data_IF_231074620277
#
_entry.id   IF_231074620277
#
_cell.length_a   1.000
_cell.length_b   1.000
_cell.length_c   1.000
_cell.angle_alpha   90.00
_cell.angle_beta   90.00
_cell.angle_gamma   90.00
#
_symmetry.space_group_name_H-M   'P 1'
#
loop_
_entity.id
_entity.type
_entity.pdbx_description
1 polymer ?
#
# COMPACT_ATOMS: atom_id res chain seq x y z
N UNK A 1 -33.22 3.31 2.16
CA UNK A 1 -33.14 4.17 0.32
C UNK A 1 -34.88 4.30 0.14
N UNK A 2 -36.28 4.00 1.10
CA UNK A 2 -37.22 4.52 0.36
C UNK A 2 -37.31 6.07 0.98
N UNK A 3 -36.89 6.75 2.03
CA UNK A 3 -36.73 8.33 2.29
C UNK A 3 -35.55 8.85 1.50
N UNK A 4 -34.42 8.47 0.97
CA UNK A 4 -33.60 9.23 0.05
C UNK A 4 -34.28 8.91 -1.11
N UNK A 5 -35.34 8.06 -1.83
CA UNK A 5 -35.51 8.10 -3.27
C UNK A 5 -36.96 8.96 -2.79
N UNK A 6 -37.81 9.46 -2.17
CA UNK A 6 -38.46 10.31 -1.46
C UNK A 6 -38.52 11.61 -1.66
N UNK A 7 -37.06 12.07 -0.85
CA UNK A 7 -36.27 13.36 -1.14
C UNK A 7 -35.55 13.32 -2.79
N UNK A 8 -35.61 12.69 -3.43
CA UNK A 8 -34.95 12.91 -5.01
C UNK A 8 -35.88 13.13 -5.45
N UNK A 9 -36.86 12.64 -5.05
CA UNK A 9 -38.64 13.02 -6.42
C UNK A 9 -38.12 14.47 -6.37
N UNK A 10 -37.86 15.44 -5.48
CA UNK A 10 -37.35 16.79 -5.25
C UNK A 10 -36.63 17.66 -4.67
N UNK A 11 -35.17 17.16 -5.05
CA UNK A 11 -33.76 17.10 -4.61
C UNK A 11 -34.20 18.88 -4.15
N UNK A 12 -33.87 19.97 -5.18
CA UNK A 12 -34.55 21.16 -4.90
C UNK A 12 -35.48 21.98 -3.45
N UNK A 13 -36.30 20.86 -3.15
CA UNK A 13 -37.40 21.14 -2.07
C UNK A 13 -38.14 22.17 -2.49
N UNK A 14 -39.10 22.33 -1.81
CA UNK A 14 -40.33 23.65 -1.86
C UNK A 14 -40.61 24.41 -0.97
N UNK A 15 -39.58 24.47 -0.53
CA UNK A 15 -39.53 26.05 1.18
C UNK A 15 -38.59 27.12 0.30
N UNK A 16 -39.87 28.29 0.37
CA UNK A 16 -39.40 29.50 0.12
C UNK A 16 -38.15 29.99 0.70
N UNK A 17 -37.83 29.20 1.89
CA UNK A 17 -36.83 29.88 2.74
C UNK A 17 -35.12 28.74 2.03
N UNK A 18 -35.42 27.44 1.44
CA UNK A 18 -34.21 26.53 1.12
C UNK A 18 -33.27 27.38 0.14
N UNK A 19 -32.07 27.83 0.26
CA UNK A 19 -31.12 28.08 -0.42
C UNK A 19 -30.42 26.86 -1.25
N UNK A 20 -30.17 25.44 -0.63
CA UNK A 20 -29.78 24.50 -1.54
C UNK A 20 -29.71 23.35 -0.49
N UNK A 21 -29.04 22.25 -1.06
CA UNK A 21 -29.10 20.83 0.00
C UNK A 21 -27.34 20.30 -0.30
N UNK A 22 -26.79 19.66 0.69
CA UNK A 22 -25.68 18.91 0.33
C UNK A 22 -26.11 17.30 0.85
N UNK A 23 -25.47 16.72 0.35
CA UNK A 23 -25.96 15.37 0.38
C UNK A 23 -24.71 14.25 0.18
N UNK A 24 -24.03 13.87 1.55
CA UNK A 24 -23.08 13.23 1.27
C UNK A 24 -23.40 11.41 1.58
N UNK A 25 -22.90 11.09 0.85
CA UNK A 25 -23.47 9.70 1.05
C UNK A 25 -21.88 8.79 1.18
N UNK A 26 -21.84 7.52 1.65
CA UNK A 26 -20.76 6.98 2.33
C UNK A 26 -21.11 5.86 1.99
N UNK A 27 -20.09 4.69 1.39
CA UNK A 27 -19.75 2.96 0.85
C UNK A 27 -21.27 2.93 -0.03
N UNK A 28 -20.79 3.88 -1.39
CA UNK A 28 -21.77 3.82 -2.44
C UNK A 28 -21.78 2.14 -2.89
N UNK A 29 -23.41 1.64 -3.29
CA UNK A 29 -23.86 0.58 -4.11
C UNK A 29 -24.39 0.52 -5.31
N UNK A 30 -24.37 -0.23 -6.04
CA UNK A 30 -24.86 -0.33 -7.31
C UNK A 30 -26.21 0.30 -7.34
N UNK A 31 -27.58 -0.19 -6.68
CA UNK A 31 -28.60 1.05 -6.42
C UNK A 31 -28.55 2.32 -6.05
N UNK A 32 -27.41 2.57 -4.96
CA UNK A 32 -27.46 3.89 -5.19
C UNK A 32 -26.95 4.76 -6.75
N UNK A 33 -25.57 4.35 -6.99
CA UNK A 33 -25.59 4.64 -8.54
C UNK A 33 -26.78 5.03 -9.64
N UNK A 34 -27.23 4.22 -9.70
CA UNK A 34 -28.74 3.74 -10.44
C UNK A 34 -29.80 4.95 -10.08
N UNK A 35 -30.16 4.61 -8.43
CA UNK A 35 -30.72 6.28 -8.13
C UNK A 35 -30.17 7.11 -8.06
N UNK A 36 -29.18 7.83 -7.48
CA UNK A 36 -28.72 8.97 -7.80
C UNK A 36 -28.32 9.44 -9.24
N UNK A 37 -27.88 8.64 -10.51
CA UNK A 37 -27.53 8.83 -12.01
C UNK A 37 -28.75 9.50 -12.35
N UNK A 38 -30.05 8.50 -12.53
CA UNK A 38 -31.27 8.34 -12.84
C UNK A 38 -32.02 9.87 -12.37
N UNK A 39 -32.16 10.07 -11.44
CA UNK A 39 -32.81 11.25 -10.55
C UNK A 39 -32.68 12.66 -10.79
N UNK A 40 -30.84 12.74 -11.23
CA UNK A 40 -30.11 13.95 -10.65
C UNK A 40 -29.40 14.33 -12.12
N UNK A 41 -29.53 13.62 -12.95
CA UNK A 41 -29.05 13.53 -14.42
C UNK A 41 -27.69 13.82 -14.25
N UNK A 42 -26.95 12.79 -13.48
CA UNK A 42 -25.58 12.67 -13.03
C UNK A 42 -24.52 12.00 -14.16
N UNK A 43 -23.51 13.12 -15.12
CA UNK A 43 -22.75 12.09 -15.71
C UNK A 43 -21.71 10.98 -15.24
N UNK A 44 -22.06 10.08 -15.57
CA UNK A 44 -21.65 8.32 -15.70
C UNK A 44 -20.06 8.69 -15.39
N UNK A 45 -19.28 9.67 -15.57
CA UNK A 45 -17.65 9.83 -15.79
C UNK A 45 -17.63 10.40 -13.99
N UNK A 46 -18.76 11.07 -13.56
CA UNK A 46 -18.52 11.58 -12.05
C UNK A 46 -18.35 9.59 -11.22
N UNK A 47 -19.32 8.81 -11.58
CA UNK A 47 -19.42 8.00 -10.58
C UNK A 47 -18.34 6.93 -11.44
N UNK A 48 -17.78 6.77 -12.45
CA UNK A 48 -16.65 6.26 -13.25
C UNK A 48 -15.01 6.80 -12.06
N UNK A 49 -15.39 7.98 -12.06
CA UNK A 49 -13.82 8.74 -11.35
C UNK A 49 -13.80 8.31 -10.06
N UNK A 50 -14.83 8.09 -9.33
CA UNK A 50 -14.94 7.55 -7.89
C UNK A 50 -14.72 6.29 -7.77
N UNK A 51 -15.10 5.30 -8.75
CA UNK A 51 -14.87 3.78 -8.84
C UNK A 51 -13.58 3.04 -9.33
N UNK A 52 -12.90 4.16 -10.50
CA UNK A 52 -11.71 3.41 -11.51
C UNK A 52 -10.54 3.35 -10.67
N UNK A 53 -10.33 3.59 -9.45
CA UNK A 53 -9.65 3.40 -8.54
C UNK A 53 -9.30 2.55 -8.05
N UNK A 54 -10.64 1.33 -8.10
CA UNK A 54 -10.20 -0.07 -8.22
C UNK A 54 -10.09 -0.63 -9.25
N UNK A 55 -8.61 -1.46 -9.00
CA UNK A 55 -7.99 -2.13 -10.35
C UNK A 55 -9.16 -2.94 -10.94
N UNK A 56 -9.49 -3.00 -12.17
CA UNK A 56 -9.99 -3.88 -12.96
C UNK A 56 -9.68 -4.66 -12.94
N UNK A 57 -10.34 -5.92 -12.55
CA UNK A 57 -10.08 -7.08 -12.44
C UNK A 57 -8.99 -7.97 -12.70
N UNK A 58 -8.89 -7.67 -14.13
CA UNK A 58 -7.59 -8.60 -15.09
C UNK A 58 -6.86 -8.00 -15.48
N UNK A 59 -6.27 -6.53 -15.42
CA UNK A 59 -5.08 -5.58 -15.81
C UNK A 59 -4.42 -4.86 -14.66
N UNK A 60 -3.02 -4.60 -15.18
CA UNK A 60 -2.53 -3.54 -14.88
C UNK A 60 -3.08 -2.43 -14.32
N UNK A 61 -2.55 -1.29 -13.67
CA UNK A 61 -3.10 -0.46 -13.06
C UNK A 61 -3.36 0.66 -14.39
N UNK A 62 -4.48 0.84 -15.14
CA UNK A 62 -4.25 2.00 -16.12
C UNK A 62 -4.31 3.33 -15.52
N UNK A 63 -3.26 4.21 -15.79
CA UNK A 63 -2.95 5.48 -15.33
C UNK A 63 -4.83 6.07 -15.09
N UNK A 64 -4.99 6.84 -14.16
CA UNK A 64 -6.24 7.46 -13.59
C UNK A 64 -6.77 8.28 -14.17
N UNK A 65 -5.54 8.72 -15.36
CA UNK A 65 -6.33 10.20 -16.30
C UNK A 65 -6.11 9.43 -17.74
N UNK A 66 -7.15 9.11 -18.33
CA UNK A 66 -7.66 9.29 -19.90
C UNK A 66 -7.91 11.17 -20.06
N UNK A 67 -7.52 11.40 -19.25
CA UNK A 67 -8.35 13.16 -19.80
C UNK A 67 -7.49 13.67 -19.49
N UNK A 68 -7.44 14.96 -20.93
CA UNK A 68 -6.29 15.92 -20.91
C UNK A 68 -6.56 16.59 -19.64
N UNK A 69 -4.94 17.70 -19.07
CA UNK A 69 -5.75 18.48 -18.28
C UNK A 69 -6.60 19.45 -19.13
N UNK A 70 -6.95 20.12 -20.39
CA UNK A 70 -7.23 20.92 -21.20
C UNK A 70 -9.27 20.25 -20.38
N UNK A 71 -9.42 18.72 -21.16
CA UNK A 71 -10.63 18.57 -21.01
C UNK A 71 -11.24 18.32 -19.80
N UNK A 72 -9.82 18.48 -18.30
CA UNK A 72 -10.08 18.29 -17.02
C UNK A 72 -10.93 19.42 -16.83
N UNK A 73 -10.62 20.52 -17.30
CA UNK A 73 -11.47 22.09 -17.11
C UNK A 73 -12.92 22.17 -16.90
N UNK A 74 -13.39 21.39 -18.13
CA UNK A 74 -14.92 21.26 -18.10
C UNK A 74 -15.63 20.15 -17.44
N UNK A 75 -14.50 19.71 -16.40
CA UNK A 75 -15.58 18.59 -15.68
C UNK A 75 -16.88 19.41 -14.66
N UNK A 76 -17.96 19.53 -14.16
CA UNK A 76 -18.51 19.62 -13.34
C UNK A 76 -18.42 19.01 -11.53
N UNK A 77 -16.97 18.02 -11.69
CA UNK A 77 -17.15 17.48 -10.25
C UNK A 77 -15.84 17.54 -10.26
N UNK A 78 -15.13 17.13 -8.53
CA UNK A 78 -13.98 16.71 -8.01
C UNK A 78 -13.92 15.70 -8.02
N UNK A 79 -12.76 14.74 -8.42
CA UNK A 79 -12.76 13.92 -7.34
C UNK A 79 -11.34 13.50 -6.82
N UNK A 80 -10.98 12.94 -5.76
CA UNK A 80 -9.77 13.18 -5.34
C UNK A 80 -9.06 11.86 -4.73
N UNK A 81 -8.27 11.24 -4.91
CA UNK A 81 -7.73 10.18 -4.45
C UNK A 81 -6.63 10.12 -3.12
N UNK A 82 -6.59 9.41 -2.25
CA UNK A 82 -6.06 9.70 -0.94
C UNK A 82 -5.68 8.45 0.01
N UNK A 83 -4.40 8.54 0.48
CA UNK A 83 -3.89 7.73 1.28
C UNK A 83 -3.99 7.71 3.00
N UNK A 84 -4.85 6.59 3.50
CA UNK A 84 -5.14 6.86 4.97
C UNK A 84 -4.43 6.13 5.40
N UNK A 85 -3.50 6.21 6.28
CA UNK A 85 -2.00 5.60 7.14
C UNK A 85 -2.51 4.43 7.92
N UNK A 86 -2.18 3.19 8.41
CA UNK A 86 -3.09 2.54 8.91
C UNK A 86 -1.75 1.42 10.00
N UNK A 87 -1.73 1.47 10.91
CA UNK A 87 -1.11 0.37 11.65
C UNK A 87 -2.11 -1.21 12.26
N UNK A 88 -1.71 -2.01 12.24
CA UNK A 88 -2.00 -3.72 12.53
C UNK A 88 -1.68 -3.67 13.83
N UNK A 89 -2.31 -4.33 14.40
CA UNK A 89 -2.27 -5.40 15.61
C UNK A 89 -2.05 -6.82 15.54
N UNK A 90 -1.03 -6.73 14.56
CA UNK A 90 -1.25 -8.44 13.99
C UNK A 90 0.40 -8.05 13.08
N UNK A 91 1.58 -9.78 13.19
CA UNK A 91 2.57 -10.06 12.70
C UNK A 91 2.69 -11.15 12.38
N UNK A 92 2.83 -11.84 11.35
CA UNK A 92 2.75 -11.12 9.82
C UNK A 92 1.63 -10.85 9.21
N UNK A 93 1.70 -9.74 8.89
CA UNK A 93 0.32 -8.79 7.91
C UNK A 93 0.40 -9.70 6.34
N UNK A 94 -0.51 -9.86 5.76
CA UNK A 94 -0.54 -9.89 4.40
C UNK A 94 -0.40 -8.86 3.37
N UNK A 95 0.82 -8.62 2.65
CA UNK A 95 0.93 -7.57 2.26
C UNK A 95 0.18 -6.74 0.98
N UNK A 96 -0.93 -7.16 0.64
CA UNK A 96 -1.99 -7.00 -0.33
C UNK A 96 -3.58 -7.31 -0.04
N UNK A 97 -4.05 -6.24 0.70
CA UNK A 97 -5.50 -6.57 0.65
C UNK A 97 -6.50 -5.63 0.40
N UNK A 98 -7.75 -6.04 0.78
CA UNK A 98 -8.52 -4.87 0.39
C UNK A 98 -9.89 -5.03 1.79
N UNK A 99 -10.06 -3.72 1.67
CA UNK A 99 -11.14 -3.37 2.01
C UNK A 99 -12.58 -4.27 2.05
N UNK A 100 -13.37 -4.08 3.29
CA UNK A 100 -14.14 -4.86 3.50
C UNK A 100 -15.67 -3.51 3.01
N UNK A 101 -16.04 -3.11 2.03
CA UNK A 101 -17.03 -2.14 1.60
C UNK A 101 -17.42 -2.99 0.35
N UNK A 102 -18.97 -1.42 0.05
CA UNK A 102 -19.42 -2.09 -1.45
C UNK A 102 -18.02 -1.60 -2.22
N UNK A 103 -17.82 -0.67 -2.52
CA UNK A 103 -16.42 -0.21 -3.49
C UNK A 103 -15.16 -0.95 -2.83
N UNK A 104 -14.91 -1.93 -3.15
CA UNK A 104 -13.44 -2.48 -2.76
C UNK A 104 -12.11 -1.53 -3.41
N UNK A 105 -11.96 -1.30 -1.93
CA UNK A 105 -10.39 -0.18 -2.23
C UNK A 105 -9.15 -1.19 -1.80
N UNK A 106 -8.05 -0.82 -2.22
CA UNK A 106 -6.59 -1.37 -2.08
C UNK A 106 -6.04 -0.99 -0.74
N UNK A 107 -5.72 -2.05 0.24
CA UNK A 107 -4.69 -2.17 1.11
C UNK A 107 -3.36 -2.23 1.18
N UNK A 108 -2.22 -2.11 1.25
CA UNK A 108 -0.95 -2.18 1.06
C UNK A 108 -0.27 -1.89 2.64
N UNK A 109 -0.03 -3.40 3.19
CA UNK A 109 0.31 -3.38 4.11
C UNK A 109 1.86 -3.73 3.95
N UNK A 110 3.10 -3.67 4.91
CA UNK A 110 3.84 -4.54 5.06
C UNK A 110 4.18 -4.58 6.66
N UNK A 111 5.08 -5.41 7.09
CA UNK A 111 5.82 -5.75 8.28
C UNK A 111 6.61 -4.66 8.42
N UNK A 112 6.80 -4.05 9.54
CA UNK A 112 7.85 -3.44 10.36
C UNK A 112 8.95 -4.13 10.97
N UNK A 113 10.01 -4.26 10.83
CA UNK A 113 11.06 -5.18 11.91
C UNK A 113 11.02 -4.15 12.91
N UNK A 114 10.59 -5.29 14.39
CA UNK A 114 10.66 -4.68 15.98
C UNK A 114 9.51 -3.76 16.10
N UNK A 115 8.79 -3.54 15.37
CA UNK A 115 7.17 -3.12 15.45
C UNK A 115 6.08 -3.64 15.08
N UNK A 116 5.32 -2.97 15.34
CA UNK A 116 3.62 -3.05 14.82
C UNK A 116 3.67 -2.90 13.23
N UNK A 117 3.03 -4.20 12.55
CA UNK A 117 3.21 -3.72 10.64
C UNK A 117 1.93 -2.55 10.26
N UNK A 118 2.69 -2.05 9.69
CA UNK A 118 2.21 -0.98 9.28
C UNK A 118 1.34 -0.68 7.39
N UNK A 119 0.97 -0.13 7.16
CA UNK A 119 0.43 0.35 6.22
C UNK A 119 -0.71 1.35 5.59
N UNK A 120 -1.33 1.32 4.52
CA UNK A 120 -2.33 2.22 4.18
C UNK A 120 -3.24 1.91 3.25
N UNK A 121 -4.86 2.50 3.57
CA UNK A 121 -5.76 2.11 2.80
C UNK A 121 -5.90 3.09 1.73
N UNK A 122 -6.25 2.80 0.63
CA UNK A 122 -6.45 3.76 -0.35
C UNK A 122 -8.27 4.28 -0.40
N UNK A 123 -8.41 5.96 -0.37
CA UNK A 123 -9.12 6.02 -0.49
C UNK A 123 -10.05 7.52 -1.18
N UNK A 124 -11.24 7.38 -1.75
CA UNK A 124 -11.75 8.66 -2.41
C UNK A 124 -12.56 9.24 -2.17
N UNK A 125 -12.72 10.62 -2.45
CA UNK A 125 -13.65 11.57 -2.62
C UNK A 125 -13.43 11.89 -3.75
N UNK A 126 -15.57 12.24 -3.85
CA UNK A 126 -16.01 12.86 -5.02
C UNK A 126 -16.83 13.87 -4.91
N UNK A 127 -17.17 15.36 -5.12
CA UNK A 127 -18.03 15.95 -4.92
C UNK A 127 -18.73 16.39 -6.68
N UNK A 128 -19.86 16.99 -6.71
CA UNK A 128 -19.94 17.94 -7.67
C UNK A 128 -21.44 18.77 -6.79
N UNK A 129 -21.50 19.42 -7.79
CA UNK A 129 -22.92 20.74 -7.38
C UNK A 129 -23.80 20.97 -8.78
N UNK A 130 -24.68 20.94 -8.83
CA UNK A 130 -25.98 21.70 -9.67
C UNK A 130 -26.92 22.58 -9.04
N UNK A 131 -27.56 23.04 -10.08
CA UNK A 131 -28.27 24.25 -9.42
C UNK A 131 -29.62 24.08 -10.53
N UNK A 132 -30.86 24.15 -9.92
CA UNK A 132 -32.12 24.03 -10.48
C UNK A 132 -32.02 25.86 -11.45
N UNK A 133 -33.45 25.82 -12.19
CA UNK A 133 -33.78 27.25 -13.08
C UNK A 133 -34.09 28.46 -11.92
N UNK A 134 -34.45 28.08 -10.02
CA UNK A 134 -34.60 28.72 -9.70
C UNK A 134 -33.46 29.44 -8.25
N UNK A 135 -32.46 28.92 -8.75
CA UNK A 135 -30.89 28.83 -8.35
C UNK A 135 -30.51 27.92 -6.96
N UNK A 136 -31.70 27.61 -6.90
CA UNK A 136 -31.45 26.31 -5.56
C UNK A 136 -30.01 25.40 -6.20
N UNK A 137 -29.55 25.14 -5.19
CA UNK A 137 -28.17 24.58 -5.15
C UNK A 137 -28.32 22.52 -4.61
N UNK A 138 -28.03 21.94 -5.04
CA UNK A 138 -28.10 20.98 -4.91
C UNK A 138 -26.62 19.99 -4.44
N UNK A 139 -26.14 20.04 -3.65
CA UNK A 139 -24.36 19.42 -3.54
C UNK A 139 -24.60 17.17 -3.42
N UNK A 140 -23.60 16.95 -4.47
CA UNK A 140 -23.49 15.76 -3.33
C UNK A 140 -22.22 15.30 -3.69
N UNK A 141 -21.99 14.70 -2.46
CA UNK A 141 -20.24 14.45 -1.77
C UNK A 141 -20.64 12.42 -2.21
N UNK A 142 -19.78 12.19 -2.45
CA UNK A 142 -19.00 10.45 -2.09
C UNK A 142 -17.97 10.27 -1.47
N UNK A 143 -18.28 9.34 -0.41
CA UNK A 143 -16.89 9.39 0.73
C UNK A 143 -16.83 7.64 0.71
N UNK A 144 -15.77 6.87 1.29
CA UNK A 144 -15.47 5.50 1.36
C UNK A 144 -15.93 5.56 2.82
N UNK A 145 -16.21 4.38 3.28
CA UNK A 145 -16.23 4.21 4.53
C UNK A 145 -15.15 3.79 5.65
N UNK A 146 -15.66 3.84 7.13
CA UNK A 146 -14.59 3.74 7.76
C UNK A 146 -13.51 2.30 7.18
N UNK A 147 -12.40 2.53 7.66
CA UNK A 147 -11.38 1.16 7.91
C UNK A 147 -11.50 0.30 9.17
N UNK A 148 -12.00 -0.55 8.37
CA UNK A 148 -13.11 -1.81 9.48
C UNK A 148 -11.76 -2.82 9.93
N UNK A 149 -12.37 -3.96 10.53
CA UNK A 149 -10.79 -5.02 10.48
C UNK A 149 -10.86 -6.28 9.80
N UNK A 150 -12.02 -6.32 8.87
CA UNK A 150 -12.29 -7.00 8.21
C UNK A 150 -11.61 -6.45 6.55
N UNK A 151 -10.91 -7.14 6.21
CA UNK A 151 -9.92 -7.20 4.79
C UNK A 151 -10.05 -8.54 4.18
N UNK A 152 -10.34 -8.52 2.85
CA UNK A 152 -10.02 -9.36 1.72
C UNK A 152 -8.31 -9.60 1.10
N UNK A 153 -8.18 -10.68 0.78
CA UNK A 153 -6.59 -11.14 0.29
C UNK A 153 -7.01 -10.49 -1.16
N UNK A 154 -6.01 -9.87 -1.78
CA UNK A 154 -6.13 -9.46 -3.18
C UNK A 154 -5.27 -10.48 -3.92
N UNK A 155 -5.97 -11.20 -4.38
CA UNK A 155 -5.74 -12.82 -5.42
C UNK A 155 -5.30 -12.68 -7.25
N UNK A 156 -5.24 -11.33 -7.35
CA UNK A 156 -4.87 -10.85 -8.17
C UNK A 156 -5.76 -10.89 -9.45
N UNK A 157 -6.91 -11.14 -9.39
CA UNK A 157 -8.15 -11.68 -10.43
C UNK A 157 -8.51 -12.97 -10.42
N UNK A 158 -7.65 -13.42 -9.60
CA UNK A 158 -7.96 -15.33 -9.38
C UNK A 158 -9.56 -15.10 -8.83
N UNK A 159 -10.40 -16.35 -9.34
CA UNK A 159 -12.03 -15.84 -9.04
C UNK A 159 -12.22 -16.97 -7.75
N UNK A 160 -11.46 -16.85 -6.96
CA UNK A 160 -11.70 -17.91 -5.47
C UNK A 160 -12.19 -17.13 -4.67
N UNK A 161 -12.92 -17.69 -3.67
CA UNK A 161 -13.94 -16.85 -2.89
C UNK A 161 -13.32 -16.01 -2.12
N UNK A 162 -12.61 -14.74 -1.71
CA UNK A 162 -11.83 -14.06 -1.13
C UNK A 162 -12.09 -14.23 0.41
N UNK A 163 -11.15 -14.98 1.23
CA UNK A 163 -11.26 -15.17 2.30
C UNK A 163 -10.72 -14.26 2.93
N UNK A 164 -11.76 -14.12 4.02
CA UNK A 164 -11.42 -12.92 4.87
C UNK A 164 -10.38 -13.27 6.04
N UNK A 165 -9.92 -12.01 6.08
CA UNK A 165 -8.87 -11.75 6.81
C UNK A 165 -9.59 -11.07 8.39
N UNK A 166 -9.27 -11.15 9.71
CA UNK A 166 -9.62 -10.26 10.22
C UNK A 166 -8.22 -9.67 10.76
N UNK A 167 -7.93 -8.57 11.01
CA UNK A 167 -7.21 -7.73 11.12
C UNK A 167 -7.07 -7.03 12.00
N UNK A 168 -6.93 -6.36 13.39
CA UNK A 168 -7.34 -5.33 14.00
C UNK A 168 -6.74 -4.14 13.63
N UNK A 169 -7.02 -3.35 12.83
CA UNK A 169 -6.12 -1.84 12.41
C UNK A 169 -6.82 -0.78 13.54
N UNK A 170 -5.56 0.36 13.46
CA UNK A 170 -6.12 1.43 13.90
C UNK A 170 -5.10 2.73 13.05
N UNK A 171 -5.48 4.23 13.20
CA UNK A 171 -4.84 5.05 12.51
C UNK A 171 -3.96 5.00 13.35
N UNK A 172 -2.39 5.09 11.70
CA UNK A 172 -1.21 5.14 12.24
C UNK A 172 -1.27 6.55 12.69
N UNK A 173 -0.61 6.81 13.95
CA UNK A 173 0.01 7.36 14.97
C UNK A 173 -1.71 8.68 14.97
N UNK A 174 -2.39 7.77 15.71
CA UNK A 174 -3.65 8.76 16.00
C UNK A 174 -4.17 9.35 14.75
N UNK A 175 -4.22 9.68 13.56
CA UNK A 175 -5.29 9.89 12.50
C UNK A 175 -3.84 11.36 12.08
N UNK A 176 -4.78 11.87 11.05
CA UNK A 176 -4.38 13.42 10.68
C UNK A 176 -4.87 14.42 11.69
N UNK A 177 -3.68 15.50 11.79
CA UNK A 177 -3.93 16.51 12.52
C UNK A 177 -5.19 17.77 12.27
N UNK A 178 -5.95 17.92 13.31
CA UNK A 178 -7.35 18.88 13.41
C UNK A 178 -6.42 19.88 12.77
N UNK A 179 -8.06 20.94 12.39
CA UNK A 179 -7.61 21.91 11.53
C UNK A 179 -8.60 23.06 12.54
N UNK A 180 -8.44 23.75 13.00
CA UNK A 180 -7.27 24.80 12.89
C UNK A 180 -6.88 24.88 14.71
N UNK A 181 -5.40 25.65 14.33
CA UNK A 181 -4.75 25.79 15.41
C UNK A 181 -5.15 26.99 16.08
N UNK A 182 -6.56 27.29 16.72
CA UNK A 182 -7.30 28.52 17.34
C UNK A 182 -8.30 27.69 18.29
N UNK A 183 -7.88 26.92 18.99
CA UNK A 183 -8.05 27.58 20.50
C UNK A 183 -7.40 26.77 21.85
N UNK A 184 -6.45 27.71 22.45
CA UNK A 184 -5.53 26.96 23.26
C UNK A 184 -6.18 26.05 23.93
N UNK A 185 -5.59 24.50 24.62
CA UNK A 185 -6.42 23.68 25.49
C UNK A 185 -6.49 24.59 26.70
N UNK A 186 -7.60 24.96 27.28
CA UNK A 186 -7.77 25.56 28.21
C UNK A 186 -9.54 25.38 28.85
N UNK A 187 -9.76 24.53 27.57
CA UNK A 187 -11.05 24.12 27.93
C UNK A 187 -11.53 22.22 28.04
N UNK A 188 -11.30 21.54 29.21
CA UNK A 188 -11.79 20.29 29.22
C UNK A 188 -13.39 20.25 28.33
N UNK A 189 -13.40 19.65 27.18
CA UNK A 189 -14.66 19.00 26.81
C UNK A 189 -14.81 19.95 24.87
N UNK A 190 -13.67 20.44 23.84
CA UNK A 190 -13.67 20.46 22.68
C UNK A 190 -13.81 18.86 22.08
N UNK A 191 -14.90 18.53 21.87
CA UNK A 191 -14.88 17.52 20.79
C UNK A 191 -14.13 17.49 19.58
N UNK A 192 -12.67 16.75 19.73
CA UNK A 192 -12.10 16.72 18.15
C UNK A 192 -13.17 15.89 17.30
N UNK A 193 -13.09 16.23 15.77
CA UNK A 193 -13.68 15.19 14.89
C UNK A 193 -13.46 13.72 15.39
N UNK A 194 -13.66 13.12 15.21
CA UNK A 194 -13.85 11.47 15.20
C UNK A 194 -12.71 10.69 14.44
N UNK A 195 -12.65 11.47 13.78
CA UNK A 195 -11.53 11.15 12.77
C UNK A 195 -11.67 9.37 12.29
N UNK A 196 -12.65 8.77 12.57
CA UNK A 196 -12.78 7.30 12.34
C UNK A 196 -13.40 7.50 10.62
N UNK A 197 -14.30 8.53 10.17
CA UNK A 197 -14.96 8.31 8.64
C UNK A 197 -14.18 10.03 8.31
N UNK A 198 -14.45 9.45 6.92
CA UNK A 198 -14.79 11.19 6.17
C UNK A 198 -15.99 11.43 6.61
N UNK A 199 -17.15 10.48 6.22
CA UNK A 199 -18.29 11.13 6.61
C UNK A 199 -18.61 11.91 7.88
N UNK A 200 -18.10 11.41 8.94
CA UNK A 200 -18.54 11.75 10.31
C UNK A 200 -17.55 12.85 10.41
N UNK A 201 -16.23 12.95 9.76
CA UNK A 201 -15.78 14.26 9.93
C UNK A 201 -16.34 15.65 9.13
N UNK A 202 -16.85 15.10 7.73
CA UNK A 202 -17.48 16.12 7.50
C UNK A 202 -18.58 16.94 7.80
N UNK A 203 -19.55 15.77 8.50
CA UNK A 203 -20.65 16.12 9.09
C UNK A 203 -20.42 17.02 10.42
N UNK A 204 -19.00 16.65 11.26
CA UNK A 204 -18.99 17.35 11.89
C UNK A 204 -18.05 19.02 11.85
N UNK A 205 -17.47 19.11 10.74
CA UNK A 205 -17.40 20.20 10.25
C UNK A 205 -18.05 21.22 10.12
N UNK A 206 -18.91 20.87 8.96
CA UNK A 206 -19.90 21.10 8.53
C UNK A 206 -20.90 21.75 9.56
N UNK A 207 -20.94 21.13 10.66
CA UNK A 207 -21.93 21.81 12.16
C UNK A 207 -21.24 22.70 12.75
N UNK A 208 -19.80 22.81 12.66
CA UNK A 208 -19.26 23.92 14.15
C UNK A 208 -19.03 25.20 13.46
N UNK A 209 -18.45 24.70 11.58
CA UNK A 209 -18.08 26.38 11.20
C UNK A 209 -18.50 26.28 10.00
N UNK A 210 -19.02 27.33 9.31
CA UNK A 210 -18.96 27.63 7.95
C UNK A 210 -17.76 28.04 7.44
N UNK A 211 -17.33 27.36 6.00
CA UNK A 211 -15.79 27.86 5.81
C UNK A 211 -16.56 29.44 5.16
N UNK A 212 -15.30 30.59 5.47
CA UNK A 212 -14.82 31.66 5.27
C UNK A 212 -15.51 31.93 3.44
N UNK A 213 -14.98 31.14 2.69
CA UNK A 213 -14.59 30.43 0.68
C UNK A 213 -16.46 30.02 0.68
N UNK A 214 -17.54 30.13 1.78
CA UNK A 214 -18.88 29.15 1.32
C UNK A 214 -19.68 30.32 1.34
N UNK A 215 -20.10 30.31 -0.16
CA UNK A 215 -21.33 31.53 -0.33
C UNK A 215 -22.58 30.33 -0.24
N UNK A 216 -23.61 30.33 0.66
CA UNK A 216 -24.94 29.76 0.96
C UNK A 216 -25.74 30.02 -0.24
N UNK A 217 -25.61 31.26 -0.84
CA UNK A 217 -26.55 31.45 -2.21
C UNK A 217 -26.12 31.03 -3.78
N UNK A 218 -24.64 30.73 -3.57
CA UNK A 218 -24.12 30.45 -4.51
C UNK A 218 -22.54 29.33 -4.20
N UNK A 219 -22.53 28.52 -4.26
CA UNK A 219 -21.84 27.59 -3.38
C UNK A 219 -21.16 26.81 -5.10
N UNK A 220 -19.85 26.99 -4.90
CA UNK A 220 -18.92 26.91 -5.63
C UNK A 220 -18.23 25.46 -5.53
N UNK A 221 -17.97 24.38 -6.35
CA UNK A 221 -17.14 23.15 -6.11
C UNK A 221 -16.26 22.94 -5.24
N UNK A 222 -15.55 24.20 -4.87
CA UNK A 222 -14.03 24.09 -4.87
C UNK A 222 -14.83 24.55 -2.84
N UNK A 223 -15.63 25.65 -2.69
CA UNK A 223 -16.17 26.30 -1.70
C UNK A 223 -16.85 24.96 -0.82
N UNK A 224 -17.44 24.15 -1.82
CA UNK A 224 -18.02 22.40 -1.04
C UNK A 224 -16.94 21.43 -0.72
N UNK A 225 -15.57 21.64 -1.27
CA UNK A 225 -14.71 20.93 -1.06
C UNK A 225 -13.70 21.06 -0.14
N UNK A 226 -13.89 22.26 0.66
CA UNK A 226 -13.14 22.84 1.80
C UNK A 226 -12.55 21.66 2.56
N UNK A 227 -13.03 21.48 3.55
CA UNK A 227 -13.45 20.48 4.15
C UNK A 227 -12.35 19.59 3.72
N UNK A 228 -12.85 18.45 2.98
CA UNK A 228 -12.55 17.09 2.26
C UNK A 228 -11.04 17.47 1.73
N UNK A 229 -10.79 18.94 1.23
CA UNK A 229 -9.51 18.82 0.72
C UNK A 229 -8.54 18.85 1.62
N UNK A 230 -8.73 19.80 2.77
CA UNK A 230 -8.01 19.72 3.72
C UNK A 230 -7.38 18.26 4.41
N UNK A 231 -8.52 17.71 4.74
CA UNK A 231 -8.51 16.44 5.76
C UNK A 231 -7.75 15.31 4.49
N UNK A 232 -7.60 15.85 3.50
CA UNK A 232 -7.29 14.73 2.39
C UNK A 232 -5.51 15.14 2.28
N UNK A 233 -5.43 16.46 2.60
CA UNK A 233 -3.94 16.44 2.57
C UNK A 233 -3.00 16.66 3.56
N UNK A 234 -3.85 16.71 4.74
CA UNK A 234 -3.44 16.42 5.98
C UNK A 234 -2.94 14.90 6.36
N UNK A 235 -4.16 13.71 5.49
CA UNK A 235 -3.74 12.16 5.13
C UNK A 235 -2.75 11.80 4.41
N UNK A 236 -2.67 13.00 3.56
CA UNK A 236 -1.32 12.79 2.29
C UNK A 236 -0.04 13.26 3.36
N UNK A 237 -0.26 14.32 4.51
CA UNK A 237 0.83 14.82 4.74
C UNK A 237 1.00 13.13 5.95
N UNK A 238 0.01 12.63 6.82
CA UNK A 238 0.31 11.33 7.92
C UNK A 238 1.19 10.45 6.80
N UNK A 239 0.74 10.20 5.40
CA UNK A 239 1.39 9.20 4.33
C UNK A 239 2.55 9.90 4.70
N UNK A 240 3.18 10.93 4.61
CA UNK A 240 4.58 11.35 3.88
C UNK A 240 5.06 10.80 5.63
N UNK A 241 4.65 11.15 6.47
CA UNK A 241 5.17 10.23 7.88
C UNK A 241 5.55 8.97 7.94
N UNK A 242 4.58 8.55 7.51
CA UNK A 242 4.81 6.63 7.40
C UNK A 242 5.68 6.49 6.41
N UNK A 243 5.81 7.43 5.24
CA UNK A 243 7.30 6.90 4.84
C UNK A 243 8.35 7.03 4.75
N UNK A 244 8.90 8.38 6.11
CA UNK A 244 10.01 8.14 7.00
C UNK A 244 10.45 7.40 8.08
N UNK A 245 8.65 7.55 8.55
CA UNK A 245 9.03 5.78 9.31
C UNK A 245 9.30 4.59 8.74
N UNK A 246 9.15 4.24 7.62
CA UNK A 246 9.39 3.28 6.83
C UNK A 246 11.06 3.55 6.05
N UNK A 247 11.29 4.65 5.96
CA UNK A 247 12.65 4.78 5.86
C UNK A 247 13.95 4.29 6.90
N UNK A 248 13.75 5.10 8.29
CA UNK A 248 14.02 5.12 9.41
C UNK A 248 14.16 3.31 10.14
N UNK A 249 13.09 2.69 9.72
CA UNK A 249 13.32 1.27 9.77
C UNK A 249 14.20 0.29 9.11
N UNK A 250 13.86 0.66 7.54
CA UNK A 250 14.76 0.48 6.78
C UNK A 250 16.29 0.40 7.27
N UNK A 251 16.85 1.75 7.49
CA UNK A 251 17.88 1.51 7.59
C UNK A 251 18.68 1.11 8.85
N UNK A 252 17.51 0.82 10.26
CA UNK A 252 17.94 0.56 11.38
C UNK A 252 18.05 -1.07 11.09
N UNK A 253 17.40 -1.76 10.14
CA UNK A 253 17.12 -2.78 10.22
C UNK A 253 18.71 -3.25 9.33
N UNK A 254 19.11 -2.38 7.96
CA UNK A 254 20.24 -2.76 7.50
C UNK A 254 21.46 -2.35 8.52
N UNK A 255 21.24 -1.91 9.37
CA UNK A 255 22.63 -1.56 10.40
C UNK A 255 22.64 -2.79 11.37
N UNK A 256 21.93 -3.58 11.42
CA UNK A 256 21.72 -4.59 11.97
C UNK A 256 21.98 -6.07 11.36
N UNK A 257 22.41 -5.96 10.28
CA UNK A 257 22.56 -7.32 9.70
C UNK A 257 23.56 -7.88 9.81
N UNK A 258 23.34 -8.87 10.91
CA UNK A 258 24.41 -10.16 11.09
C UNK A 258 24.64 -11.05 9.98
N UNK A 259 26.08 -12.00 9.90
CA UNK A 259 26.04 -13.30 8.61
C UNK A 259 25.06 -14.49 8.85
N UNK A 260 23.76 -13.83 8.94
CA UNK A 260 22.85 -15.21 8.95
C UNK A 260 21.88 -15.53 7.61
N UNK A 261 21.73 -16.92 7.42
CA UNK A 261 21.13 -17.35 6.15
C UNK A 261 19.20 -16.95 6.34
N UNK A 262 19.05 -16.87 7.79
CA UNK A 262 17.61 -16.01 7.96
C UNK A 262 17.39 -15.24 7.44
N UNK A 263 18.24 -14.13 7.35
CA UNK A 263 18.32 -12.52 7.25
C UNK A 263 17.76 -12.40 5.48
N UNK A 264 18.54 -13.83 4.56
CA UNK A 264 18.52 -13.45 3.22
C UNK A 264 17.16 -13.25 2.99
N UNK A 265 15.89 -14.17 3.25
CA UNK A 265 15.12 -13.85 2.99
C UNK A 265 14.11 -12.46 3.68
N UNK A 266 14.76 -11.95 4.79
CA UNK A 266 14.06 -10.73 5.22
C UNK A 266 14.29 -9.61 3.88
N UNK A 267 15.66 -10.17 3.72
CA UNK A 267 16.51 -8.91 2.95
C UNK A 267 15.87 -8.56 1.52
N UNK A 268 15.37 -9.83 0.67
CA UNK A 268 14.71 -10.20 -0.39
C UNK A 268 13.36 -9.81 -0.41
N UNK A 269 12.71 -9.68 0.73
CA UNK A 269 11.61 -9.06 0.70
C UNK A 269 11.63 -7.62 0.91
N UNK A 270 12.56 -7.11 1.55
CA UNK A 270 12.97 -5.74 1.82
C UNK A 270 13.22 -4.86 0.41
N UNK A 271 13.67 -5.58 -0.10
CA UNK A 271 14.16 -4.85 -1.74
C UNK A 271 12.96 -5.45 -2.55
N UNK A 272 12.03 -6.07 -2.73
CA UNK A 272 10.63 -6.07 -3.11
C UNK A 272 9.91 -4.88 -2.54
N UNK A 273 9.54 -4.47 -1.19
CA UNK A 273 9.29 -3.36 -0.46
C UNK A 273 9.79 -2.22 -0.98
N UNK A 274 10.67 -1.64 -1.08
CA UNK A 274 11.43 -0.59 -1.62
C UNK A 274 11.07 -0.11 -3.61
N UNK A 275 11.28 -1.62 -4.13
CA UNK A 275 10.42 -1.35 -5.20
C UNK A 275 9.23 -0.74 -5.27
N UNK A 276 8.54 -1.68 -4.18
CA UNK A 276 6.87 -1.43 -4.74
C UNK A 276 6.49 0.41 -3.91
N UNK A 277 7.82 0.86 -3.04
CA UNK A 277 7.62 2.27 -2.43
C UNK A 277 8.16 3.20 -3.67
N UNK A 278 8.93 3.02 -4.56
CA UNK A 278 9.23 3.44 -5.59
C UNK A 278 8.58 3.57 -6.81
N UNK A 279 7.36 2.63 -6.82
CA UNK A 279 6.04 2.77 -7.53
C UNK A 279 5.16 3.87 -6.49
N UNK A 280 4.46 3.76 -5.81
CA UNK A 280 3.77 4.29 -4.87
C UNK A 280 4.47 6.14 -4.76
N UNK A 281 5.88 6.44 -4.72
CA UNK A 281 5.94 7.73 -4.47
C UNK A 281 5.58 8.27 -5.90
N UNK A 282 5.70 7.87 -7.44
CA UNK A 282 5.50 8.68 -8.49
C UNK A 282 3.81 8.14 -8.08
N UNK A 283 3.12 7.80 -7.32
CA UNK A 283 1.77 7.69 -7.92
C UNK A 283 1.48 8.37 -6.60
N UNK A 284 1.73 8.88 -5.52
CA UNK A 284 1.47 10.08 -4.72
C UNK A 284 1.65 11.13 -5.18
N UNK A 285 2.97 11.33 -5.59
CA UNK A 285 2.97 13.45 -6.47
C UNK A 285 1.82 12.90 -7.37
N UNK A 286 1.84 12.07 -8.48
CA UNK A 286 1.14 12.34 -9.66
C UNK A 286 -0.17 12.67 -9.13
N UNK A 287 -0.73 12.53 -8.18
CA UNK A 287 -2.09 12.49 -7.51
C UNK A 287 -2.43 13.82 -7.46
N UNK A 288 -1.28 14.19 -6.50
CA UNK A 288 -1.18 15.44 -5.62
C UNK A 288 -0.92 16.51 -6.74
N UNK A 289 -0.43 16.01 -7.87
CA UNK A 289 0.02 17.55 -8.61
C UNK A 289 -1.16 17.58 -9.74
N UNK A 290 -1.94 16.61 -10.20
CA UNK A 290 -3.01 16.35 -10.60
C UNK A 290 -4.53 17.06 -9.49
N UNK A 291 -4.43 17.09 -8.69
CA UNK A 291 -5.64 18.06 -7.40
C UNK A 291 -4.98 19.26 -7.34
N UNK A 292 -3.92 19.91 -7.56
CA UNK A 292 -3.31 20.96 -7.52
C UNK A 292 -3.65 21.67 -8.85
N UNK A 293 -3.55 21.16 -10.04
CA UNK A 293 -4.07 21.63 -11.31
C UNK A 293 -5.45 21.43 -10.91
N UNK A 294 -6.79 20.50 -10.57
CA UNK A 294 -7.37 21.09 -10.72
C UNK A 294 -8.02 22.00 -9.54
N UNK A 295 -7.35 22.16 -8.32
CA UNK A 295 -7.74 23.73 -7.62
C UNK A 295 -7.29 24.84 -8.65
N UNK A 296 -6.47 24.99 -8.94
CA UNK A 296 -6.22 26.17 -9.62
C UNK A 296 -6.82 26.13 -11.05
N UNK A 297 -7.27 25.20 -11.55
CA UNK A 297 -8.13 24.98 -12.92
C UNK A 297 -9.33 25.86 -12.40
N UNK A 298 -10.24 25.30 -10.89
CA UNK A 298 -11.65 25.70 -10.75
C UNK A 298 -11.26 26.88 -9.37
N UNK A 299 -10.48 27.76 -9.22
CA UNK A 299 -9.59 28.91 -8.67
C UNK A 299 -9.64 30.27 -8.98
N UNK A 300 -9.91 30.19 -10.60
CA UNK A 300 -10.02 31.17 -11.50
C UNK A 300 -10.90 32.77 -10.88
N UNK A 301 -11.52 32.43 -9.48
CA UNK A 301 -12.56 33.35 -9.52
C UNK A 301 -12.22 34.24 -8.21
N UNK A 302 -12.01 35.42 -8.49
CA UNK A 302 -11.35 36.46 -7.16
C UNK A 302 -12.58 36.83 -6.05
N UNK A 303 -12.56 36.00 -4.96
CA UNK A 303 -11.96 36.77 -3.48
C UNK A 303 -11.44 35.90 -2.51
N UNK A 304 -10.88 34.26 -3.33
CA UNK A 304 -10.08 33.49 -1.96
C UNK A 304 -9.21 32.92 -2.23
N UNK A 305 -8.30 33.69 -2.80
CA UNK A 305 -7.03 33.37 -3.23
C UNK A 305 -6.20 32.83 -2.34
N UNK A 306 -6.37 33.71 -1.15
CA UNK A 306 -5.02 33.46 -0.60
C UNK A 306 -5.48 32.20 0.35
N UNK A 307 -6.54 31.75 1.14
CA UNK A 307 -7.10 30.23 1.51
C UNK A 307 -6.65 28.90 0.50
N UNK A 308 -6.59 29.46 -0.79
CA UNK A 308 -6.32 28.32 -1.71
C UNK A 308 -5.24 28.07 -1.83
N UNK A 309 -4.06 29.75 -2.07
CA UNK A 309 -2.60 29.29 -2.11
C UNK A 309 -1.99 28.88 -1.10
N UNK A 310 -2.60 29.15 0.29
CA UNK A 310 -2.12 28.07 1.52
C UNK A 310 -2.20 26.70 1.69
N UNK A 311 -3.52 26.42 0.41
CA UNK A 311 -3.82 24.90 0.99
C UNK A 311 -2.74 24.39 -0.45
N UNK A 312 -2.67 25.09 -1.40
CA UNK A 312 -1.57 24.56 -2.29
C UNK A 312 0.24 24.49 -1.97
N UNK A 313 0.21 25.63 -0.97
CA UNK A 313 1.55 25.42 -0.52
C UNK A 313 2.11 23.98 0.33
N UNK A 314 0.30 23.83 0.77
CA UNK A 314 0.89 22.55 2.10
C UNK A 314 0.99 21.52 1.07
N UNK A 315 0.74 21.03 0.04
CA UNK A 315 0.82 20.08 -0.90
C UNK A 315 1.59 19.88 -1.71
N UNK A 316 2.61 21.71 -2.21
CA UNK A 316 4.13 21.33 -2.44
C UNK A 316 4.81 20.97 -1.65
N UNK A 317 4.48 21.29 -0.30
CA UNK A 317 4.93 21.01 0.82
C UNK A 317 5.04 19.33 0.47
N UNK A 318 3.91 18.57 0.91
CA UNK A 318 4.04 17.11 1.07
C UNK A 318 4.46 16.80 -0.35
N UNK A 319 4.51 17.13 -1.46
CA UNK A 319 4.76 16.38 -2.94
C UNK A 319 6.26 16.61 -2.30
N UNK A 320 6.80 17.59 -1.82
CA UNK A 320 8.83 17.86 -1.48
C UNK A 320 9.22 16.36 -0.36
N UNK A 321 8.26 16.35 0.70
CA UNK A 321 8.46 15.71 1.19
C UNK A 321 8.37 14.14 0.88
N UNK A 322 7.14 13.84 0.55
CA UNK A 322 6.95 12.52 -0.54
C UNK A 322 8.56 12.19 -1.56
N UNK A 323 8.87 13.08 -2.19
CA UNK A 323 10.33 12.82 -3.45
C UNK A 323 11.27 12.63 -2.44
N UNK A 324 11.48 13.37 -1.39
CA UNK A 324 12.78 13.50 -0.54
C UNK A 324 12.83 12.15 -0.02
N UNK A 325 11.66 11.75 0.78
CA UNK A 325 11.95 9.84 1.11
C UNK A 325 11.69 8.86 0.25
N UNK A 326 11.53 9.45 -0.97
CA UNK A 326 11.55 8.47 -2.27
C UNK A 326 12.57 8.62 -2.20
N UNK A 327 13.63 9.43 -2.58
CA UNK A 327 14.96 9.58 -2.58
C UNK A 327 16.13 8.47 -2.15
N UNK A 328 15.14 9.18 -0.52
CA UNK A 328 16.67 8.06 0.56
C UNK A 328 16.10 6.92 0.45
N UNK A 329 14.61 6.13 -0.01
CA UNK A 329 14.36 4.71 -0.19
C UNK A 329 14.90 4.40 -1.73
N UNK A 330 14.97 4.79 -2.73
CA UNK A 330 16.17 4.78 -3.80
C UNK A 330 17.67 4.82 -3.97
N UNK A 331 18.05 5.49 -2.68
CA UNK A 331 19.54 5.13 -2.27
C UNK A 331 19.54 3.97 -1.44
N UNK A 332 18.88 3.20 -0.93
CA UNK A 332 19.01 1.81 -0.12
C UNK A 332 18.78 0.33 -1.00
N UNK A 333 18.26 1.12 -1.67
CA UNK A 333 18.45 -0.03 -3.17
C UNK A 333 19.66 -0.33 -3.56
N UNK A 334 20.60 -0.27 -4.08
CA UNK A 334 21.72 -0.60 -4.18
C UNK A 334 22.89 -1.34 -2.85
N UNK A 335 22.43 -0.50 -1.78
CA UNK A 335 23.07 -1.37 -0.81
C UNK A 335 22.28 -2.05 0.03
N UNK A 336 20.91 -2.82 -0.21
CA UNK A 336 20.61 -4.03 -0.10
C UNK A 336 20.79 -5.16 -1.33
N UNK A 337 20.73 -4.13 -2.20
CA UNK A 337 21.01 -5.61 -3.47
C UNK A 337 22.73 -5.81 -3.19
N UNK A 338 23.69 -4.81 -3.16
CA UNK A 338 25.03 -5.34 -2.62
C UNK A 338 25.13 -6.63 -1.38
N UNK A 339 24.34 -6.53 -0.79
CA UNK A 339 24.41 -6.98 0.20
C UNK A 339 23.78 -8.30 0.15
N UNK A 340 22.48 -8.51 -0.67
CA UNK A 340 22.03 -9.52 -1.56
C UNK A 340 23.04 -10.46 -2.12
N UNK A 341 23.69 -10.06 -2.45
CA UNK A 341 24.90 -10.21 -3.32
C UNK A 341 26.13 -11.59 -2.23
N UNK A 342 26.27 -10.72 -1.70
CA UNK A 342 27.42 -11.02 -0.65
C UNK A 342 26.99 -12.43 0.27
N UNK A 343 25.88 -11.65 0.47
CA UNK A 343 25.05 -13.67 1.35
C UNK A 343 24.56 -14.21 0.41
N UNK A 344 24.58 -14.68 -0.95
CA UNK A 344 24.47 -15.31 -1.98
C UNK A 344 25.25 -16.18 -2.10
N UNK A 345 26.70 -15.40 -2.49
CA UNK A 345 28.19 -15.61 -2.82
C UNK A 345 28.78 -16.69 -1.38
N UNK A 346 28.50 -15.96 -0.31
CA UNK A 346 28.81 -16.93 1.19
C UNK A 346 27.96 -18.09 1.17
N UNK A 347 27.30 -18.28 0.38
CA UNK A 347 26.05 -19.39 0.67
C UNK A 347 26.21 -20.43 -0.19
N UNK A 348 26.97 -20.39 -1.69
CA UNK A 348 27.64 -20.54 -2.82
C UNK A 348 29.09 -21.19 -2.53
N UNK A 349 29.34 -20.90 -1.71
CA UNK A 349 30.77 -20.80 -0.89
C UNK A 349 30.61 -22.02 -0.07
N UNK A 350 30.26 -21.72 0.70
CA UNK A 350 29.22 -23.20 2.35
C UNK A 350 28.94 -24.34 1.60
N UNK A 351 28.20 -24.37 0.27
CA UNK A 351 27.39 -25.32 0.17
C UNK A 351 28.45 -26.03 -1.23
N UNK A 352 29.49 -25.54 -1.84
CA UNK A 352 30.72 -26.15 -2.36
C UNK A 352 31.45 -26.69 -1.71
N UNK A 353 31.93 -26.22 -0.57
CA UNK A 353 32.49 -26.90 0.68
C UNK A 353 31.44 -28.29 0.93
N UNK A 354 30.50 -27.96 1.24
CA UNK A 354 29.73 -29.54 1.30
C UNK A 354 29.74 -30.38 0.43
N UNK A 355 29.62 -29.69 -0.78
CA UNK A 355 29.95 -30.85 -2.45
C UNK A 355 31.46 -31.64 -2.43
N UNK A 356 32.76 -30.67 -2.02
CA UNK A 356 33.46 -31.36 -1.74
C UNK A 356 33.76 -32.50 -0.53
N UNK A 357 33.14 -31.97 0.83
CA UNK A 357 33.31 -32.90 1.25
C UNK A 357 32.74 -34.17 1.09
N UNK A 358 31.42 -34.22 0.54
CA UNK A 358 30.55 -35.83 -0.07
C UNK A 358 31.51 -36.31 -1.47
N UNK A 359 32.04 -35.45 -2.13
CA UNK A 359 33.30 -36.09 -3.18
C UNK A 359 33.99 -36.39 -2.53
N UNK A 360 34.58 -36.11 -1.26
CA UNK A 360 35.82 -36.63 -1.05
C UNK A 360 35.68 -38.15 -0.11
N UNK A 361 34.43 -38.20 0.73
CA UNK A 361 33.87 -39.78 0.91
C UNK A 361 33.58 -40.34 0.03
N UNK A 362 32.90 -39.92 -1.32
CA UNK A 362 32.74 -40.68 -2.73
C UNK A 362 33.74 -41.48 -2.50
N UNK A 363 34.96 -40.42 -3.37
CA UNK A 363 36.16 -41.18 -3.90
C UNK A 363 37.06 -42.40 -3.04
N UNK A 364 36.91 -41.93 -1.69
CA UNK A 364 37.27 -42.89 -1.03
C UNK A 364 36.69 -44.36 -0.78
N UNK A 365 35.10 -44.18 -0.85
CA UNK A 365 34.66 -45.32 -0.19
C UNK A 365 33.98 -46.12 -2.14
N UNK A 366 33.95 -45.46 -2.69
CA UNK A 366 33.58 -46.12 -4.14
C UNK A 366 34.84 -47.05 -4.94
N UNK A 367 35.90 -47.06 -4.52
CA UNK A 367 37.33 -47.87 -5.05
C UNK A 367 37.32 -49.08 -4.12
N UNK A 368 37.01 -48.63 -2.57
CA UNK A 368 36.95 -49.70 -1.59
C UNK A 368 35.92 -50.77 -1.13
N UNK A 369 34.55 -49.99 -2.03
CA UNK A 369 33.66 -50.80 -2.03
C UNK A 369 33.18 -51.90 -3.40
N UNK A 370 33.94 -51.56 -4.72
CA UNK A 370 34.18 -52.25 -6.20
C UNK A 370 35.38 -53.59 -5.14
N UNK A 371 36.39 -53.10 -4.84
CA UNK A 371 37.27 -54.25 -4.47
C UNK A 371 36.67 -55.42 -3.46
N UNK A 372 35.77 -55.22 -2.31
CA UNK A 372 35.09 -55.89 -1.80
C UNK A 372 33.90 -56.71 -2.31
N UNK A 373 33.69 -55.94 -3.48
CA UNK A 373 32.25 -56.54 -3.94
C UNK A 373 33.21 -57.60 -4.99
N UNK A 374 34.25 -56.73 -5.73
CA UNK A 374 34.73 -57.83 -6.63
C UNK A 374 35.70 -59.11 -6.03
N UNK A 375 35.85 -59.00 -4.84
CA UNK A 375 36.63 -60.34 -3.34
C UNK A 375 35.27 -61.39 -3.79
N UNK A 376 34.40 -60.36 -3.05
CA UNK A 376 32.95 -61.07 -2.49
C UNK A 376 32.32 -61.94 -3.33
N UNK A 377 32.44 -62.16 -4.92
CA UNK A 377 32.69 -63.13 -5.86
C UNK A 377 32.93 -63.90 -5.75
N UNK A 378 34.76 -64.08 -5.39
CA UNK A 378 34.94 -65.18 -5.32
C UNK A 378 35.57 -66.26 -4.04
N UNK A 379 35.21 -67.40 -4.52
CA UNK A 379 35.01 -68.61 -3.40
C UNK A 379 36.31 -68.89 -2.95
N UNK A 380 37.49 -68.59 -3.11
CA UNK A 380 38.85 -69.32 -2.82
C UNK A 380 39.27 -68.07 -1.61
N UNK A 381 39.01 -66.82 -1.43
CA UNK A 381 39.19 -65.53 -0.99
C UNK A 381 37.72 -65.23 -0.35
N UNK A 382 36.85 -66.26 -0.09
CA UNK A 382 36.67 -66.19 1.44
C UNK A 382 37.06 -66.32 2.98
N UNK A 383 36.64 -65.64 3.97
CA UNK A 383 36.76 -65.84 5.02
C UNK A 383 37.13 -67.33 5.78
N UNK A 384 38.10 -67.35 6.14
CA UNK A 384 39.13 -69.25 6.45
C UNK A 384 39.50 -69.64 5.45
N UNK A 385 39.25 -69.66 4.47
CA UNK A 385 40.24 -70.05 3.22
C UNK A 385 41.63 -69.74 3.10
N UNK A 386 42.53 -70.50 2.61
CA UNK A 386 44.23 -69.99 2.38
C UNK A 386 44.53 -68.99 2.09
N UNK A 387 43.45 -68.54 0.61
CA UNK A 387 43.65 -66.66 0.41
C UNK A 387 43.49 -66.10 0.69
N UNK A 388 42.93 -65.92 1.83
CA UNK A 388 42.01 -64.71 2.36
C UNK A 388 43.25 -63.78 2.47
N UNK A 389 44.25 -63.72 3.15
CA UNK A 389 45.29 -62.57 2.91
C UNK A 389 45.60 -62.21 1.51
N UNK A 390 44.87 -62.48 0.31
CA UNK A 390 45.24 -61.62 -1.20
C UNK A 390 44.36 -60.42 -0.83
N UNK A 391 43.24 -60.46 -0.27
CA UNK A 391 42.40 -59.84 0.34
C UNK A 391 43.02 -58.16 0.78
N UNK A 392 43.77 -58.74 1.93
CA UNK A 392 44.41 -57.44 2.76
C UNK A 392 45.69 -56.83 1.77
N UNK A 393 46.48 -57.84 0.96
CA UNK A 393 47.41 -57.57 0.66
C UNK A 393 46.73 -56.26 -0.54
N UNK A 394 45.89 -56.61 -1.27
CA UNK A 394 45.06 -55.31 -2.51
C UNK A 394 44.59 -54.20 -1.49
N UNK A 395 44.32 -54.67 -0.55
CA UNK A 395 42.83 -53.50 0.13
C UNK A 395 43.66 -52.16 0.97
N UNK A 396 45.31 -53.21 1.25
CA UNK A 396 45.52 -52.23 1.92
C UNK A 396 46.27 -50.87 1.39
N UNK A 397 46.99 -51.09 0.35
CA UNK A 397 47.72 -50.59 -0.84
C UNK A 397 46.56 -49.77 -1.54
N UNK A 398 45.59 -50.24 -1.78
CA UNK A 398 44.29 -49.11 -2.37
C UNK A 398 44.26 -48.21 -1.67
N UNK A 399 43.82 -48.38 -0.11
CA UNK A 399 43.53 -47.29 0.68
C UNK A 399 44.77 -45.78 0.81
N UNK A 400 45.78 -46.61 0.61
CA UNK A 400 47.12 -45.50 0.84
C UNK A 400 47.11 -44.67 -0.37
N UNK A 401 46.77 -45.64 -1.44
CA UNK A 401 46.50 -44.82 -2.77
C UNK A 401 45.70 -43.78 -2.84
N UNK A 402 44.27 -44.29 -2.15
CA UNK A 402 43.06 -43.72 -2.98
C UNK A 402 43.67 -42.34 -1.50
N UNK A 403 44.05 -42.28 -0.53
CA UNK A 403 44.07 -41.28 0.07
C UNK A 403 45.09 -40.34 0.15
N UNK A 404 46.37 -41.23 -0.03
CA UNK A 404 46.87 -40.24 -0.78
C UNK A 404 46.95 -39.42 -2.13
N UNK A 405 46.20 -39.82 -3.41
CA UNK A 405 45.75 -39.03 -4.10
C UNK A 405 44.63 -37.88 -3.56
N UNK A 406 43.83 -38.17 -3.07
CA UNK A 406 42.99 -37.32 -1.87
C UNK A 406 43.52 -36.20 -1.28
N UNK A 407 45.12 -36.58 -0.33
CA UNK A 407 45.36 -35.88 -0.09
C UNK A 407 46.08 -34.51 -0.76
N UNK A 408 46.75 -35.27 -1.93
CA UNK A 408 47.24 -34.39 -3.12
C UNK A 408 46.73 -33.32 -3.88
N UNK A 409 45.22 -34.21 -3.66
CA UNK A 409 44.09 -32.88 -3.90
C UNK A 409 44.09 -31.94 -3.18
N UNK A 410 44.45 -31.97 -2.15
CA UNK A 410 44.08 -30.84 -0.87
C UNK A 410 45.51 -29.97 -0.67
N UNK A 411 46.20 -30.07 -1.19
CA UNK A 411 47.24 -29.31 -1.59
C UNK A 411 47.44 -28.65 -2.97
#
# INVERSE_FOLDING_TARGET
MEGLARMLQNPYGSSENLLGRMLIVEDLTADLVELLGSSLEIDPLFFASHLHTSRSRKTAKLPDTRLLPSAAKHLKFLSATYHRPISFAADPVPGKLLCDANVWRKVGAWPAPNSVSVGYAMRVFSTLVNFNNSGIWFGLALVDPPVGNTFFMDGRGQQEAQTPVLLRSEQFQGGYDAFPFTKPSSSEGVHSPPRCSLFDDLIYCWMEELPSVFDPRAPTLLSLSYYPLKIIVAEWMNFANLMHYTVENLEYSIEDLSTSLSEFQRLESDLRRLQGWRRRVVGSSSKMDSLTHAIKSLSSEPPFLETWESLLGDIEHVIYRTNMYGQRLDALVPVLSSYVQVVESRGSIAEAKSITRLTYLALVFLPLTFVSGLFSMSEDILPGRKNFWIYFAVAIPLTVVVLFTVARLLT
#
